data_IF_108660888788
#
_entry.id   IF_108660888788
#
_cell.length_a   1.000
_cell.length_b   1.000
_cell.length_c   1.000
_cell.angle_alpha   90.00
_cell.angle_beta   90.00
_cell.angle_gamma   90.00
#
_symmetry.space_group_name_H-M   'P 1'
#
loop_
_entity.id
_entity.type
_entity.pdbx_description
1 polymer ?
#
# COMPACT_ATOMS: atom_id res chain seq x y z
N UNK A 1 -6.81 55.68 9.42
CA UNK A 1 -7.30 55.67 10.56
C UNK A 1 -6.16 54.27 10.90
N UNK A 2 -5.18 53.96 11.68
CA UNK A 2 -4.26 52.53 12.03
C UNK A 2 -4.75 52.48 13.19
N UNK A 3 -5.49 51.16 13.47
CA UNK A 3 -6.12 50.78 14.91
C UNK A 3 -4.94 49.54 15.02
N UNK A 4 -4.59 49.59 16.74
CA UNK A 4 -3.52 48.14 16.06
C UNK A 4 -4.69 46.63 16.52
N UNK A 5 -4.79 46.28 15.41
CA UNK A 5 -5.83 45.01 15.06
C UNK A 5 -5.03 44.13 16.02
N UNK A 6 -3.63 43.56 16.34
CA UNK A 6 -3.45 42.69 17.42
C UNK A 6 -2.89 42.77 18.59
N UNK A 7 -3.89 44.17 19.22
CA UNK A 7 -4.18 44.03 20.80
C UNK A 7 -5.40 43.36 21.10
N UNK A 8 -6.43 42.63 20.00
CA UNK A 8 -7.10 41.85 20.35
C UNK A 8 -6.96 40.01 20.68
N UNK A 9 -5.33 39.91 20.46
CA UNK A 9 -4.78 38.60 20.51
C UNK A 9 -5.27 37.77 19.46
N UNK A 10 -5.49 38.08 17.93
CA UNK A 10 -6.05 37.24 17.26
C UNK A 10 -5.57 36.23 17.10
N UNK A 11 -4.29 35.79 16.74
CA UNK A 11 -3.76 34.74 16.42
C UNK A 11 -3.59 33.84 17.66
N UNK A 12 -4.08 32.48 16.75
CA UNK A 12 -4.11 31.18 18.13
C UNK A 12 -2.92 30.14 17.55
N UNK A 13 -2.82 29.29 18.75
CA UNK A 13 -1.14 28.12 18.17
C UNK A 13 0.10 29.15 18.43
N UNK A 14 0.04 29.87 19.30
CA UNK A 14 1.42 30.75 19.40
C UNK A 14 2.01 31.11 18.18
N UNK A 15 0.87 31.81 17.07
CA UNK A 15 1.39 32.54 16.45
C UNK A 15 1.53 33.77 16.52
N UNK A 16 2.60 34.64 15.48
CA UNK A 16 2.94 35.90 16.09
C UNK A 16 2.02 36.95 15.17
N UNK A 17 1.33 38.27 15.79
CA UNK A 17 0.92 39.05 15.41
C UNK A 17 1.36 39.66 14.29
N UNK A 18 1.27 40.42 13.14
CA UNK A 18 1.57 41.45 12.68
C UNK A 18 0.32 42.42 12.61
N UNK A 19 0.60 43.34 12.68
CA UNK A 19 -0.13 44.50 12.03
C UNK A 19 -0.15 45.08 11.45
N UNK A 20 -1.28 45.32 10.00
CA UNK A 20 -0.76 46.20 9.12
C UNK A 20 -2.14 47.48 9.05
N UNK A 21 -1.85 47.94 7.46
CA UNK A 21 -2.73 49.14 7.47
C UNK A 21 -4.51 48.87 6.89
N UNK A 22 -5.12 49.18 8.19
CA UNK A 22 -6.42 48.72 8.21
C UNK A 22 -6.60 46.99 8.71
N UNK A 23 -5.57 46.05 9.37
CA UNK A 23 -5.68 44.73 9.49
C UNK A 23 -4.70 44.02 9.44
N UNK A 24 -4.29 42.90 10.12
CA UNK A 24 -3.48 42.31 10.82
C UNK A 24 -3.32 40.74 9.48
N UNK A 25 -2.27 40.68 10.38
CA UNK A 25 -1.38 39.02 9.46
C UNK A 25 -0.86 38.26 11.12
N UNK A 26 -1.50 37.22 10.73
CA UNK A 26 -0.58 35.71 11.48
C UNK A 26 0.62 35.37 11.26
N UNK A 27 1.76 35.18 11.52
CA UNK A 27 2.88 34.71 11.31
C UNK A 27 2.30 32.97 12.36
N UNK A 28 2.78 31.85 11.09
CA UNK A 28 1.78 30.71 12.13
C UNK A 28 3.14 30.14 12.40
N UNK A 29 2.92 29.14 13.41
CA UNK A 29 4.22 28.33 13.62
C UNK A 29 4.02 26.98 12.76
N UNK A 30 5.26 26.61 12.97
CA UNK A 30 5.13 25.04 11.47
C UNK A 30 3.84 24.44 12.06
N UNK A 31 3.63 23.34 11.55
CA UNK A 31 2.40 23.01 11.43
C UNK A 31 1.37 23.68 11.77
N UNK A 32 0.89 24.43 11.79
CA UNK A 32 -0.17 25.36 12.37
C UNK A 32 -0.57 26.25 10.73
N UNK A 33 -2.05 26.65 10.54
CA UNK A 33 -2.24 27.12 9.07
C UNK A 33 -3.77 27.79 9.49
N UNK A 34 -4.20 28.52 8.21
CA UNK A 34 -5.79 28.77 8.63
C UNK A 34 -5.11 31.04 9.08
N UNK A 35 -6.30 31.48 8.58
CA UNK A 35 -6.10 32.90 9.11
C UNK A 35 -5.44 33.14 10.06
N UNK A 36 -5.71 32.94 11.35
CA UNK A 36 -5.52 33.20 12.72
C UNK A 36 -4.68 32.23 13.25
N UNK A 37 -4.15 31.38 12.23
CA UNK A 37 -3.37 30.15 12.79
C UNK A 37 -4.25 29.00 13.60
N UNK A 38 -5.39 28.87 13.09
CA UNK A 38 -6.92 28.24 14.07
C UNK A 38 -6.77 26.26 13.47
N UNK A 39 -5.47 25.87 12.43
CA UNK A 39 -5.66 24.77 11.56
C UNK A 39 -4.86 24.45 12.24
N UNK A 40 -4.85 23.04 13.06
CA UNK A 40 -3.71 22.43 13.28
C UNK A 40 -3.64 21.23 12.38
N UNK A 41 -2.07 20.19 12.75
CA UNK A 41 -1.95 19.85 11.71
C UNK A 41 -2.51 18.62 10.83
N UNK A 42 -3.96 18.21 12.22
CA UNK A 42 -4.89 17.23 11.75
C UNK A 42 -6.17 17.86 11.29
N UNK A 43 -5.93 19.46 10.92
CA UNK A 43 -7.39 19.85 10.13
C UNK A 43 -7.94 19.57 8.89
N UNK A 44 -6.74 18.82 7.67
CA UNK A 44 -7.55 18.91 6.33
C UNK A 44 -7.40 16.97 6.03
N UNK A 45 -7.08 16.20 7.53
CA UNK A 45 -6.81 14.85 7.69
C UNK A 45 -5.93 14.40 6.53
N UNK A 46 -4.71 14.59 7.47
CA UNK A 46 -3.22 14.07 6.32
C UNK A 46 -2.87 12.63 6.40
N UNK A 47 -4.01 11.94 7.16
CA UNK A 47 -3.96 10.28 6.90
C UNK A 47 -4.98 9.77 6.20
N UNK A 48 -4.48 8.65 5.12
CA UNK A 48 -5.01 8.29 4.16
C UNK A 48 -5.99 7.03 4.32
N UNK A 49 -6.56 6.62 3.96
CA UNK A 49 -7.18 4.80 3.99
C UNK A 49 -7.57 4.89 5.04
N UNK A 50 -8.47 5.74 5.75
CA UNK A 50 -9.39 5.94 6.66
C UNK A 50 -9.08 5.52 7.80
N UNK A 51 -8.12 6.03 8.07
CA UNK A 51 -6.68 5.98 9.55
C UNK A 51 -7.38 7.30 10.15
N UNK A 52 -6.77 7.45 11.74
CA UNK A 52 -7.24 8.25 12.55
C UNK A 52 -5.52 8.91 12.92
N UNK A 53 -6.04 10.29 12.66
CA UNK A 53 -4.99 11.18 12.75
C UNK A 53 -4.91 11.97 14.22
N UNK A 54 -4.05 11.76 14.69
CA UNK A 54 -3.81 12.20 16.11
C UNK A 54 -2.50 13.47 16.17
N UNK A 55 -2.97 14.52 17.07
CA UNK A 55 -2.13 16.13 17.17
C UNK A 55 -1.61 15.59 18.56
N UNK A 56 -0.31 15.71 18.16
CA UNK A 56 0.90 16.28 19.22
C UNK A 56 1.19 17.39 19.21
N UNK A 57 0.77 18.32 19.87
CA UNK A 57 1.21 20.02 19.75
C UNK A 57 1.11 20.48 17.97
N UNK A 58 2.46 20.67 17.61
CA UNK A 58 2.57 21.15 16.02
C UNK A 58 2.51 19.96 15.03
N UNK A 59 3.09 18.67 15.64
CA UNK A 59 3.24 17.40 15.14
C UNK A 59 1.79 16.66 14.71
N UNK A 60 1.67 15.79 13.80
CA UNK A 60 0.70 14.28 13.74
C UNK A 60 1.55 13.15 13.72
N UNK A 61 0.34 12.14 14.40
CA UNK A 61 0.24 10.49 13.97
C UNK A 61 -0.67 9.79 13.41
N UNK A 62 -0.43 9.49 12.09
CA UNK A 62 -1.31 8.70 11.87
C UNK A 62 -1.81 6.88 12.53
N UNK A 63 -2.93 6.75 12.88
CA UNK A 63 -3.34 5.17 13.67
C UNK A 63 -3.60 4.61 12.12
N UNK A 64 -3.31 3.64 11.57
CA UNK A 64 -3.48 2.51 10.15
C UNK A 64 -4.23 2.08 10.83
N UNK A 65 -5.06 1.55 9.91
CA UNK A 65 -6.05 0.90 9.67
C UNK A 65 -5.63 -0.69 9.41
N UNK A 66 -6.27 -2.14 9.93
CA UNK A 66 -6.02 -3.17 10.23
C UNK A 66 -5.18 -2.78 8.16
N UNK A 67 -3.34 -3.66 7.90
CA UNK A 67 -3.11 -3.93 6.20
C UNK A 67 -2.74 -2.75 6.03
N UNK A 68 -2.69 -1.38 6.41
CA UNK A 68 -2.17 -0.44 5.81
C UNK A 68 -1.18 0.61 7.41
N UNK A 69 0.12 0.94 6.22
CA UNK A 69 1.64 1.30 6.77
C UNK A 69 1.67 2.15 6.64
N UNK A 70 2.77 2.78 7.17
CA UNK A 70 3.24 4.22 6.08
C UNK A 70 3.49 5.68 7.41
N UNK A 71 3.83 6.41 7.44
CA UNK A 71 3.59 7.58 7.88
C UNK A 71 2.45 8.20 7.86
N UNK A 72 1.67 8.32 6.64
CA UNK A 72 0.29 8.58 6.13
C UNK A 72 -0.75 7.22 6.40
N UNK A 73 -0.13 6.11 6.57
CA UNK A 73 -0.57 5.25 6.30
C UNK A 73 -1.27 4.97 4.56
N UNK A 74 -0.05 5.36 4.04
CA UNK A 74 -0.55 5.18 2.36
C UNK A 74 0.06 3.72 1.62
N UNK A 75 0.39 2.82 2.31
CA UNK A 75 0.97 1.96 1.99
C UNK A 75 0.10 0.90 2.87
N UNK A 76 0.12 -0.16 1.69
CA UNK A 76 -1.09 -1.37 2.27
C UNK A 76 -0.31 -2.94 2.32
N UNK A 77 -0.21 -3.85 2.76
CA UNK A 77 0.34 -5.00 3.20
C UNK A 77 -0.80 -5.77 4.10
N UNK A 78 -0.87 -7.09 3.31
CA UNK A 78 -1.76 -7.91 4.52
C UNK A 78 -0.88 -9.47 5.12
N UNK A 79 -0.97 -9.27 6.03
CA UNK A 79 -0.18 -10.22 6.95
C UNK A 79 -0.73 -11.29 7.06
N UNK A 80 -1.00 -12.51 6.55
CA UNK A 80 -1.41 -13.95 6.43
C UNK A 80 -0.92 -14.93 7.71
N UNK A 81 -1.71 -14.90 8.51
CA UNK A 81 -1.75 -16.12 9.62
C UNK A 81 -2.19 -17.61 9.36
N UNK A 82 -1.54 -18.61 9.46
CA UNK A 82 -2.03 -19.84 9.90
C UNK A 82 -2.86 -20.26 8.57
N UNK A 83 -4.10 -20.12 8.44
CA UNK A 83 -5.27 -20.28 7.25
C UNK A 83 -6.20 -19.06 6.73
N UNK A 84 -5.64 -18.04 7.09
CA UNK A 84 -5.37 -16.50 6.66
C UNK A 84 -5.22 -16.91 5.19
N UNK A 85 -7.12 -16.48 4.34
CA UNK A 85 -6.47 -15.89 2.77
C UNK A 85 -7.66 -14.94 2.29
N UNK A 86 -6.94 -14.49 1.05
CA UNK A 86 -8.10 -13.21 0.32
C UNK A 86 -8.55 -14.33 -0.53
N UNK A 87 -9.89 -13.76 -0.81
CA UNK A 87 -10.56 -14.93 -2.02
C UNK A 87 -11.17 -13.61 -2.98
N UNK A 88 -10.92 -13.61 -4.43
CA UNK A 88 -11.73 -12.43 -5.16
C UNK A 88 -12.65 -13.52 -5.88
N UNK A 89 -13.79 -12.53 -5.94
CA UNK A 89 -14.53 -13.94 -7.03
C UNK A 89 -14.05 -13.11 -8.74
N UNK A 90 -14.91 -14.29 -9.15
CA UNK A 90 -13.93 -13.99 -10.99
C UNK A 90 -14.16 -12.78 -11.47
N UNK A 91 -12.79 -12.89 -12.22
CA UNK A 91 -12.55 -11.27 -12.89
C UNK A 91 -12.36 -11.62 -14.66
N UNK A 92 -13.66 -10.90 -15.36
CA UNK A 92 -13.72 -11.09 -16.41
C UNK A 92 -12.69 -9.65 -17.19
N UNK A 93 -11.45 -10.76 -17.06
CA UNK A 93 -10.33 -10.08 -17.55
C UNK A 93 -9.51 -10.63 -19.08
N UNK A 94 -9.39 -10.57 -19.72
CA UNK A 94 -8.31 -11.23 -20.62
C UNK A 94 -7.20 -11.34 -20.56
N UNK A 95 -6.46 -10.63 -20.21
CA UNK A 95 -4.87 -10.17 -19.67
C UNK A 95 -4.73 -10.23 -18.36
N UNK A 96 -3.82 -10.60 -17.88
CA UNK A 96 -3.71 -10.54 -16.24
C UNK A 96 -2.30 -10.29 -16.22
N UNK A 97 -1.45 -9.41 -15.56
CA UNK A 97 -0.13 -9.34 -15.17
C UNK A 97 -0.25 -9.30 -13.64
N UNK A 98 0.09 -10.08 -13.15
CA UNK A 98 0.17 -10.51 -11.45
C UNK A 98 1.54 -9.99 -10.91
N UNK A 99 1.93 -8.52 -9.69
CA UNK A 99 2.81 -8.19 -9.69
C UNK A 99 2.76 -8.33 -8.18
N UNK A 100 3.59 -9.00 -7.33
CA UNK A 100 3.52 -9.69 -5.83
C UNK A 100 4.54 -8.92 -4.99
N UNK A 101 4.72 -8.59 -4.28
CA UNK A 101 5.83 -7.65 -3.09
C UNK A 101 5.51 -8.45 -1.68
N UNK A 102 6.06 -9.43 -1.31
CA UNK A 102 5.65 -10.17 -0.59
C UNK A 102 7.49 -10.57 0.72
N UNK A 103 7.46 -10.36 2.12
CA UNK A 103 8.20 -11.12 2.55
C UNK A 103 7.74 -12.44 3.48
N UNK A 104 8.53 -13.43 3.94
CA UNK A 104 8.39 -14.45 4.31
C UNK A 104 9.65 -15.29 4.78
N UNK A 105 9.67 -15.83 6.20
CA UNK A 105 10.40 -16.56 6.96
C UNK A 105 10.05 -18.82 6.70
N UNK A 106 8.91 -18.49 5.86
CA UNK A 106 8.61 -19.72 5.45
C UNK A 106 9.10 -20.44 4.56
N UNK A 107 9.84 -21.68 4.41
CA UNK A 107 10.48 -22.43 3.46
C UNK A 107 9.55 -22.34 2.51
N UNK A 108 7.89 -22.85 2.58
CA UNK A 108 7.14 -23.70 2.14
C UNK A 108 5.53 -22.63 2.16
N UNK A 109 5.25 -22.50 1.06
CA UNK A 109 3.75 -21.14 1.64
C UNK A 109 3.28 -20.92 0.22
N UNK A 110 2.40 -21.05 0.41
CA UNK A 110 1.22 -20.77 -0.81
C UNK A 110 1.28 -18.52 -1.15
N UNK A 111 1.24 -18.39 -2.32
CA UNK A 111 1.32 -16.71 -2.24
C UNK A 111 0.44 -16.49 -3.03
N UNK A 112 0.09 -17.11 -4.39
CA UNK A 112 -1.52 -17.10 -5.05
C UNK A 112 -1.96 -18.45 -5.78
N UNK A 113 -2.81 -18.74 -6.02
CA UNK A 113 -3.62 -19.64 -6.65
C UNK A 113 -5.09 -19.12 -7.40
N UNK A 114 -4.83 -19.45 -8.30
CA UNK A 114 -6.16 -19.34 -9.80
C UNK A 114 -6.52 -20.56 -10.22
N UNK A 115 -7.80 -20.93 -10.34
CA UNK A 115 -8.05 -22.20 -10.99
C UNK A 115 -9.59 -21.37 -11.92
N UNK A 116 -9.58 -22.18 -13.06
CA UNK A 116 -10.68 -22.16 -13.99
C UNK A 116 -11.82 -22.52 -13.29
N UNK A 117 -12.31 -22.74 -12.29
CA UNK A 117 -13.32 -23.61 -11.48
C UNK A 117 -13.32 -25.42 -12.37
N UNK A 118 -12.70 -25.77 -12.90
CA UNK A 118 -13.19 -26.97 -13.10
C UNK A 118 -12.70 -28.10 -12.93
N UNK A 119 -13.39 -28.65 -11.76
CA UNK A 119 -13.51 -29.35 -10.91
C UNK A 119 -12.81 -31.10 -11.83
N UNK A 120 -12.39 -30.84 -12.55
CA UNK A 120 -11.66 -32.38 -13.90
C UNK A 120 -10.14 -32.05 -13.51
N UNK A 121 -9.69 -33.52 -13.32
CA UNK A 121 -7.75 -33.77 -13.72
C UNK A 121 -7.32 -32.72 -14.48
N UNK A 122 -7.64 -32.17 -15.48
CA UNK A 122 -7.53 -30.90 -16.70
C UNK A 122 -8.04 -29.21 -15.91
N UNK A 123 -8.18 -29.13 -15.33
CA UNK A 123 -8.70 -27.37 -14.76
C UNK A 123 -7.53 -26.69 -15.19
N UNK A 124 -7.36 -25.69 -15.70
CA UNK A 124 -6.40 -24.75 -15.95
C UNK A 124 -6.51 -24.41 -14.71
N UNK A 125 -4.76 -23.64 -14.34
CA UNK A 125 -4.74 -22.93 -13.03
C UNK A 125 -3.10 -22.70 -13.16
N UNK A 126 -3.25 -21.52 -12.68
CA UNK A 126 -1.72 -20.42 -12.44
C UNK A 126 -1.59 -20.74 -10.46
N UNK A 127 -0.19 -21.16 -10.11
CA UNK A 127 -0.29 -21.10 -8.89
C UNK A 127 1.11 -20.50 -9.12
N UNK A 128 1.60 -19.82 -7.74
CA UNK A 128 3.17 -19.27 -7.38
C UNK A 128 2.75 -19.35 -5.57
N UNK A 129 4.25 -19.87 -5.37
CA UNK A 129 4.14 -20.53 -4.44
C UNK A 129 5.71 -20.49 -4.12
N UNK A 130 6.15 -20.51 -2.29
CA UNK A 130 7.77 -21.17 -2.26
C UNK A 130 7.56 -22.36 -1.74
N UNK A 131 8.34 -22.69 -2.61
CA UNK A 131 9.18 -24.51 -1.79
C UNK A 131 10.79 -24.53 -1.76
N UNK A 132 11.06 -24.60 -0.92
CA UNK A 132 12.20 -24.84 -0.47
C UNK A 132 12.88 -23.66 -0.49
N UNK A 133 12.08 -22.44 0.06
CA UNK A 133 12.91 -21.08 0.34
C UNK A 133 12.68 -20.28 -1.05
N UNK A 134 12.43 -21.10 -2.45
CA UNK A 134 12.56 -20.16 -3.74
C UNK A 134 11.07 -20.08 -4.12
N UNK A 135 10.90 -19.17 -4.92
CA UNK A 135 9.71 -19.02 -5.48
C UNK A 135 9.40 -19.44 -6.82
N UNK A 136 8.02 -20.62 -6.66
CA UNK A 136 7.96 -21.73 -7.70
C UNK A 136 6.56 -21.22 -8.48
N UNK A 137 6.51 -21.10 -9.50
CA UNK A 137 5.48 -20.65 -10.38
C UNK A 137 4.88 -21.70 -11.65
N UNK A 138 3.87 -22.10 -11.26
CA UNK A 138 3.39 -23.41 -11.89
C UNK A 138 1.96 -23.31 -12.81
N UNK A 139 1.91 -23.30 -13.62
CA UNK A 139 0.37 -23.35 -14.46
C UNK A 139 0.04 -24.63 -15.75
N UNK A 140 -1.51 -24.59 -15.46
CA UNK A 140 -1.20 -25.60 -16.63
C UNK A 140 -2.62 -24.93 -17.22
N UNK A 141 -2.36 -24.88 -19.10
CA UNK A 141 -3.73 -24.45 -19.63
C UNK A 141 -4.27 -25.44 -20.93
N UNK A 142 -4.19 -26.38 -20.53
CA UNK A 142 -4.25 -27.89 -21.17
C UNK A 142 -3.27 -28.51 -21.97
N UNK A 143 -2.46 -28.03 -21.56
CA UNK A 143 -1.31 -29.25 -22.58
C UNK A 143 -0.36 -29.48 -21.39
N UNK A 144 -0.92 -29.80 -20.33
CA UNK A 144 0.13 -30.31 -19.06
C UNK A 144 1.09 -29.53 -18.62
N UNK A 145 1.27 -29.81 -17.14
CA UNK A 145 1.80 -28.71 -15.88
C UNK A 145 3.10 -28.57 -16.89
N UNK A 146 3.62 -27.17 -16.50
CA UNK A 146 4.81 -26.39 -16.93
C UNK A 146 5.13 -25.79 -15.43
N UNK A 147 6.49 -25.96 -14.85
CA UNK A 147 6.93 -25.49 -13.68
C UNK A 147 8.06 -24.85 -13.65
N UNK A 148 8.64 -23.41 -13.44
CA UNK A 148 10.20 -22.72 -13.47
C UNK A 148 10.05 -22.35 -11.47
N UNK A 149 11.67 -22.20 -11.01
CA UNK A 149 11.65 -21.83 -9.96
C UNK A 149 12.70 -20.56 -10.09
N UNK A 150 12.42 -19.97 -8.98
CA UNK A 150 13.77 -18.79 -8.75
C UNK A 150 15.31 -19.36 -8.50
N UNK A 151 16.52 -18.67 -8.59
CA UNK A 151 17.53 -19.12 -8.61
C UNK A 151 17.90 -18.10 -6.98
N UNK A 152 17.20 -17.17 -6.71
CA UNK A 152 17.51 -16.81 -5.69
C UNK A 152 16.19 -17.47 -3.90
N UNK A 153 16.34 -17.10 -3.02
CA UNK A 153 15.63 -17.49 -1.94
C UNK A 153 15.32 -16.57 -1.53
N UNK A 154 14.03 -16.87 -1.14
CA UNK A 154 13.25 -15.39 -0.16
C UNK A 154 12.60 -15.97 0.76
N UNK A 155 13.12 -16.62 1.66
CA UNK A 155 13.05 -17.01 3.16
C UNK A 155 13.55 -16.52 4.32
N UNK A 156 14.52 -14.91 3.99
CA UNK A 156 14.76 -14.41 4.87
C UNK A 156 14.33 -13.28 5.28
N UNK A 157 12.88 -13.34 5.61
CA UNK A 157 12.49 -12.09 5.87
C UNK A 157 12.25 -10.87 5.12
N UNK A 158 13.40 -10.46 4.43
CA UNK A 158 13.43 -9.37 3.75
C UNK A 158 12.09 -9.18 2.42
N UNK A 159 12.24 -8.00 1.50
CA UNK A 159 10.71 -7.52 1.34
C UNK A 159 11.42 -8.21 -0.37
N UNK A 160 10.83 -9.00 -1.03
CA UNK A 160 11.01 -9.47 -2.32
C UNK A 160 10.13 -9.38 -3.24
N UNK A 161 10.30 -8.33 -4.59
CA UNK A 161 9.44 -8.17 -5.60
C UNK A 161 9.32 -9.04 -6.61
N UNK A 162 8.16 -10.00 -7.17
CA UNK A 162 8.41 -11.22 -7.89
C UNK A 162 7.53 -10.04 -8.98
N UNK A 163 7.31 -10.36 -10.30
CA UNK A 163 6.43 -9.82 -10.99
C UNK A 163 6.23 -11.17 -12.39
N UNK A 164 4.92 -11.46 -12.96
CA UNK A 164 4.84 -12.41 -13.52
C UNK A 164 3.96 -11.88 -14.30
N UNK A 165 4.34 -11.32 -15.68
CA UNK A 165 3.32 -11.13 -16.74
C UNK A 165 2.94 -12.52 -17.80
N UNK A 166 2.30 -12.51 -17.77
CA UNK A 166 1.64 -13.96 -18.64
C UNK A 166 0.96 -12.75 -20.13
N UNK A 167 1.90 -12.78 -20.91
CA UNK A 167 1.19 -12.35 -22.43
C UNK A 167 0.61 -13.49 -23.05
N UNK A 168 -0.11 -13.57 -24.13
CA UNK A 168 -0.44 -14.53 -24.57
C UNK A 168 -0.38 -14.01 -26.47
N UNK A 169 0.37 -14.21 -26.87
CA UNK A 169 0.32 -13.79 -28.05
C UNK A 169 0.56 -15.10 -28.76
N UNK A 170 -0.72 -15.97 -29.39
CA UNK A 170 -0.69 -16.69 -29.68
C UNK A 170 -0.72 -18.07 -29.09
N UNK A 171 -0.38 -19.20 -28.93
CA UNK A 171 -0.37 -20.37 -28.26
C UNK A 171 1.16 -20.64 -27.23
N UNK A 172 1.58 -18.97 -27.41
CA UNK A 172 2.97 -19.10 -26.36
C UNK A 172 2.81 -17.98 -25.64
N UNK A 173 2.85 -18.39 -24.28
CA UNK A 173 3.50 -17.41 -22.73
C UNK A 173 4.57 -17.48 -22.89
N UNK A 174 5.13 -15.69 -22.82
CA UNK A 174 6.23 -15.09 -22.58
C UNK A 174 6.16 -14.51 -21.30
N UNK A 175 7.19 -15.01 -20.45
CA UNK A 175 7.51 -14.33 -18.94
C UNK A 175 8.68 -13.99 -18.92
N UNK A 176 8.41 -12.58 -18.69
CA UNK A 176 9.95 -11.64 -18.02
C UNK A 176 9.83 -11.04 -16.57
N UNK A 177 11.25 -11.91 -15.90
CA UNK A 177 11.38 -11.52 -15.11
C UNK A 177 12.26 -10.10 -14.93
N UNK A 178 11.98 -9.89 -14.02
CA UNK A 178 12.84 -8.07 -13.75
C UNK A 178 13.20 -7.84 -12.69
N UNK A 179 14.61 -7.38 -12.57
CA UNK A 179 15.10 -7.15 -10.85
C UNK A 179 15.07 -5.97 -10.65
#
# INVERSE_FOLDING_TARGET
MNTDECSSSPCRNGGVCADLINGYRCECLLGYSGSNCEDGPCAFNPCMNGATCEESGSEFSCVCSFGFWGSRCEFSSVSFQSSSFLAYPSLASVENSIILEFATTLPDALLVYNHDGSTNQNGHFFLLEVLNGRVHFSFDLGAGTVSMATEMRVDDGQMAQDSGVTESTGNSLLLVLFY
#
